data_IF_119826399505
#
_entry.id   IF_119826399505
#
_cell.length_a   1.000
_cell.length_b   1.000
_cell.length_c   1.000
_cell.angle_alpha   90.00
_cell.angle_beta   90.00
_cell.angle_gamma   90.00
#
_symmetry.space_group_name_H-M   'P 1'
#
loop_
_entity.id
_entity.type
_entity.pdbx_description
1 polymer ?
#
# COMPACT_ATOMS: atom_id res chain seq x y z
N UNK A 1 -10.79 -11.03 0.47
CA UNK A 1 -11.70 -9.89 0.40
C UNK A 1 -11.11 -9.04 -0.98
N UNK A 2 -12.03 -9.44 -2.03
CA UNK A 2 -11.20 -8.63 -3.16
C UNK A 2 -10.95 -7.36 -3.28
N UNK A 3 -9.76 -6.84 -3.83
CA UNK A 3 -8.98 -5.20 -3.74
C UNK A 3 -9.95 -5.27 -5.16
N UNK A 4 -10.90 -4.14 -5.13
CA UNK A 4 -12.17 -3.10 -6.43
C UNK A 4 -11.10 -1.89 -6.75
N UNK A 5 -10.87 -1.66 -7.82
CA UNK A 5 -10.20 0.07 -8.23
C UNK A 5 -10.66 0.69 -9.66
N UNK A 6 -10.67 1.86 -9.40
CA UNK A 6 -11.51 2.32 -10.96
C UNK A 6 -10.19 3.30 -11.43
N UNK A 7 -10.28 3.82 -12.62
CA UNK A 7 -9.37 4.78 -13.08
C UNK A 7 -9.98 5.56 -13.16
N UNK A 8 -9.21 7.12 -12.80
CA UNK A 8 -9.75 8.52 -13.30
C UNK A 8 -8.68 9.58 -13.29
N UNK A 9 -8.62 10.33 -14.09
CA UNK A 9 -7.97 11.07 -14.79
C UNK A 9 -7.48 11.47 -13.19
N UNK A 10 -5.90 12.93 -12.85
CA UNK A 10 -5.77 13.12 -12.17
C UNK A 10 -6.64 14.69 -11.63
N UNK A 11 -6.53 15.20 -12.37
CA UNK A 11 -7.63 16.13 -12.37
C UNK A 11 -9.25 15.95 -11.50
N UNK A 12 -10.17 15.03 -12.47
CA UNK A 12 -10.86 14.65 -11.80
C UNK A 12 -10.80 14.34 -10.12
N UNK A 13 -10.01 13.07 -10.00
CA UNK A 13 -9.11 13.16 -8.86
C UNK A 13 -9.30 13.98 -7.63
N UNK A 14 -8.93 14.97 -7.79
CA UNK A 14 -8.50 16.21 -7.12
C UNK A 14 -9.87 16.88 -7.30
N UNK A 15 -10.66 17.33 -8.22
CA UNK A 15 -11.70 17.64 -8.46
C UNK A 15 -12.77 17.02 -7.24
N UNK A 16 -12.97 15.83 -7.32
CA UNK A 16 -13.67 14.49 -6.25
C UNK A 16 -13.53 15.17 -5.03
N UNK A 17 -11.92 14.85 -4.72
CA UNK A 17 -11.55 15.10 -3.40
C UNK A 17 -12.24 16.34 -2.45
N UNK A 18 -11.34 17.24 -3.31
CA UNK A 18 -11.88 18.59 -2.78
C UNK A 18 -12.98 19.49 -3.39
N UNK A 19 -13.56 19.24 -4.30
CA UNK A 19 -14.81 19.66 -4.58
C UNK A 19 -15.66 19.21 -5.04
N UNK A 20 -16.41 18.15 -4.03
CA UNK A 20 -17.14 17.19 -4.64
C UNK A 20 -18.06 17.50 -5.48
N UNK A 21 -19.09 16.60 -6.58
CA UNK A 21 -20.09 16.66 -6.88
C UNK A 21 -20.82 15.40 -6.91
N UNK A 22 -22.37 15.70 -6.74
CA UNK A 22 -23.15 14.55 -5.97
C UNK A 22 -23.51 13.76 -7.89
N UNK A 23 -23.48 14.30 -9.08
CA UNK A 23 -23.47 13.67 -10.32
C UNK A 23 -22.53 13.36 -10.91
N UNK A 24 -22.04 12.16 -9.97
CA UNK A 24 -20.69 11.55 -10.64
C UNK A 24 -19.82 11.24 -11.92
N UNK A 25 -21.69 10.84 -12.67
CA UNK A 25 -21.09 10.46 -13.73
C UNK A 25 -20.85 11.34 -14.97
N UNK A 26 -21.23 12.66 -14.71
CA UNK A 26 -21.36 13.89 -15.52
C UNK A 26 -19.68 14.88 -15.08
N UNK A 27 -19.02 14.47 -14.08
CA UNK A 27 -17.93 15.67 -13.46
C UNK A 27 -16.91 14.62 -13.46
N UNK A 28 -16.79 13.32 -13.61
CA UNK A 28 -15.55 12.57 -13.26
C UNK A 28 -15.97 11.46 -14.41
N UNK A 29 -14.75 11.09 -15.23
CA UNK A 29 -14.75 9.96 -15.88
C UNK A 29 -13.83 9.18 -14.99
N UNK A 30 -14.63 8.08 -14.53
CA UNK A 30 -13.98 6.96 -14.25
C UNK A 30 -14.10 5.77 -15.40
N UNK A 31 -12.98 4.80 -15.26
CA UNK A 31 -13.29 3.41 -15.85
C UNK A 31 -14.35 2.41 -15.06
N UNK A 32 -14.96 3.11 -14.32
CA UNK A 32 -16.06 1.94 -13.67
C UNK A 32 -16.82 2.88 -12.62
N UNK A 33 -18.15 3.29 -13.21
CA UNK A 33 -19.19 3.83 -12.04
C UNK A 33 -19.17 3.25 -10.74
N UNK A 34 -19.83 2.12 -10.78
CA UNK A 34 -20.49 1.39 -9.77
C UNK A 34 -19.07 1.66 -8.33
N UNK A 35 -17.88 1.05 -9.01
CA UNK A 35 -17.21 1.45 -8.13
C UNK A 35 -17.16 2.86 -7.39
N UNK A 36 -17.06 3.88 -8.27
CA UNK A 36 -16.65 5.46 -7.60
C UNK A 36 -18.28 5.55 -7.32
N UNK A 37 -19.47 5.21 -7.33
CA UNK A 37 -20.26 5.24 -6.34
C UNK A 37 -20.41 4.39 -5.05
N UNK A 38 -20.11 3.41 -4.92
CA UNK A 38 -19.33 2.91 -3.99
C UNK A 38 -18.19 3.51 -2.85
N UNK A 39 -17.38 4.07 -3.58
CA UNK A 39 -16.26 5.16 -2.49
C UNK A 39 -16.98 6.09 -2.29
N UNK A 40 -18.25 6.72 -2.98
CA UNK A 40 -18.80 8.18 -2.90
C UNK A 40 -19.61 7.54 -1.57
N UNK A 41 -19.77 6.82 -1.45
CA UNK A 41 -20.76 6.27 -0.15
C UNK A 41 -20.39 6.10 0.78
N UNK A 42 -19.35 5.43 1.12
CA UNK A 42 -18.15 5.10 2.01
C UNK A 42 -17.43 6.71 2.66
N UNK A 43 -17.19 7.63 1.13
CA UNK A 43 -16.34 8.97 1.72
C UNK A 43 -17.78 9.47 2.41
N UNK A 44 -18.95 10.06 2.19
CA UNK A 44 -20.32 10.63 2.88
C UNK A 44 -20.86 9.92 3.83
N UNK A 45 -20.46 8.35 3.96
CA UNK A 45 -20.82 7.58 5.06
C UNK A 45 -19.65 8.06 6.75
N UNK A 46 -18.51 7.86 6.15
CA UNK A 46 -17.66 8.29 7.12
C UNK A 46 -16.78 9.01 7.19
N UNK A 47 -17.36 10.20 6.24
CA UNK A 47 -16.69 11.64 6.73
C UNK A 47 -15.12 11.77 6.32
N UNK A 48 -14.69 10.82 5.31
CA UNK A 48 -13.66 10.99 4.68
C UNK A 48 -13.26 11.79 4.17
N UNK A 49 -11.75 12.05 4.49
CA UNK A 49 -11.06 13.40 4.14
C UNK A 49 -9.80 12.55 3.84
N UNK A 50 -8.97 13.38 2.91
CA UNK A 50 -7.62 13.33 2.84
C UNK A 50 -6.61 13.36 4.18
N UNK A 51 -5.98 12.65 4.52
CA UNK A 51 -5.31 12.70 5.66
C UNK A 51 -3.60 12.31 5.44
N UNK A 52 -3.00 11.63 4.32
CA UNK A 52 -1.65 11.70 4.31
C UNK A 52 -1.44 10.99 2.65
N UNK A 53 -0.30 10.82 1.89
CA UNK A 53 -0.22 10.40 0.59
C UNK A 53 1.29 9.34 1.23
N UNK A 54 1.34 8.21 0.96
CA UNK A 54 2.22 7.25 1.42
C UNK A 54 3.08 6.73 -0.56
N UNK A 55 4.59 7.09 -0.29
CA UNK A 55 5.22 6.98 -1.14
C UNK A 55 5.98 6.01 -1.19
N UNK A 56 6.29 4.98 -2.01
CA UNK A 56 7.67 4.28 -2.41
C UNK A 56 7.80 3.59 -3.52
N UNK A 57 9.21 3.55 -3.64
CA UNK A 57 9.88 2.70 -5.26
C UNK A 57 9.88 1.34 -4.65
N UNK A 58 8.70 0.51 -6.01
CA UNK A 58 9.07 -0.89 -5.84
C UNK A 58 9.48 -1.05 -7.14
N UNK A 59 10.20 -2.56 -6.82
CA UNK A 59 10.57 -3.56 -7.65
C UNK A 59 9.66 -5.00 -7.83
N UNK A 60 9.22 -5.06 -8.78
CA UNK A 60 8.05 -6.44 -9.14
C UNK A 60 8.84 -7.04 -9.90
N UNK A 61 8.56 -8.56 -9.49
CA UNK A 61 9.13 -9.83 -10.32
C UNK A 61 8.41 -10.94 -9.80
N UNK A 62 8.02 -11.43 -11.11
CA UNK A 62 7.74 -12.57 -11.72
C UNK A 62 8.39 -13.55 -11.96
N UNK A 63 7.56 -15.03 -11.63
CA UNK A 63 8.75 -15.97 -11.86
C UNK A 63 8.59 -16.27 -12.79
N UNK A 64 9.75 -16.98 -13.73
CA UNK A 64 9.71 -17.48 -14.70
C UNK A 64 9.48 -18.73 -15.16
N UNK A 65 9.12 -19.74 -14.26
CA UNK A 65 8.85 -20.82 -13.96
C UNK A 65 7.31 -21.05 -13.52
N UNK A 66 7.13 -19.76 -12.70
CA UNK A 66 5.59 -20.22 -11.54
C UNK A 66 4.86 -19.09 -11.63
N UNK A 67 3.87 -18.70 -12.81
CA UNK A 67 3.00 -17.58 -12.88
C UNK A 67 2.66 -17.04 -11.92
N UNK A 68 2.15 -17.86 -10.56
CA UNK A 68 1.74 -18.03 -9.10
C UNK A 68 2.63 -17.28 -8.09
N UNK A 69 3.99 -17.24 -8.61
CA UNK A 69 5.10 -16.68 -7.92
C UNK A 69 5.50 -15.21 -8.31
N UNK A 70 5.14 -14.44 -6.91
CA UNK A 70 5.25 -13.00 -7.03
C UNK A 70 5.94 -12.28 -6.34
N UNK A 71 6.71 -12.21 -6.34
CA UNK A 71 8.50 -11.01 -5.16
C UNK A 71 8.12 -9.65 -5.45
N UNK A 72 7.89 -8.73 -4.89
CA UNK A 72 7.70 -7.18 -4.70
C UNK A 72 9.15 -6.42 -3.42
N UNK A 73 9.50 -5.51 -3.67
CA UNK A 73 10.47 -4.80 -3.06
C UNK A 73 9.99 -3.24 -3.03
N UNK A 74 9.40 -3.46 -2.18
CA UNK A 74 9.32 -1.72 -1.47
C UNK A 74 10.51 -0.85 -0.52
N UNK A 75 10.92 0.12 -1.62
CA UNK A 75 12.00 0.73 -1.29
C UNK A 75 11.62 2.60 -0.91
N UNK A 76 12.32 2.89 0.33
CA UNK A 76 12.37 4.49 0.55
C UNK A 76 10.79 4.63 0.60
N UNK A 77 10.00 3.92 1.31
CA UNK A 77 9.14 4.16 2.39
C UNK A 77 9.01 5.49 2.80
N UNK A 78 7.95 6.51 2.07
CA UNK A 78 8.14 7.61 2.71
C UNK A 78 6.42 8.00 2.90
N UNK A 79 6.32 9.14 4.10
CA UNK A 79 4.50 9.25 4.37
C UNK A 79 4.96 10.82 4.48
N UNK A 80 4.01 11.77 3.93
CA UNK A 80 3.78 13.17 4.24
C UNK A 80 2.03 13.49 4.14
N UNK A 81 1.70 14.46 5.33
CA UNK A 81 0.57 14.50 5.90
C UNK A 81 0.01 16.26 5.61
N UNK A 82 1.07 17.12 4.86
CA UNK A 82 0.93 18.02 4.42
C UNK A 82 1.23 18.19 2.48
N UNK A 83 0.40 19.05 1.82
CA UNK A 83 0.20 19.03 0.38
C UNK A 83 -0.06 17.95 -0.26
N UNK A 84 -0.76 17.31 0.11
CA UNK A 84 -1.43 16.14 -0.20
C UNK A 84 -1.69 15.90 -2.10
N UNK A 85 -1.62 16.94 -2.61
CA UNK A 85 -1.68 16.40 -3.88
C UNK A 85 -0.36 15.67 -4.64
N UNK A 86 -0.65 14.69 -5.02
CA UNK A 86 0.60 13.33 -5.63
C UNK A 86 1.37 13.68 -6.36
N UNK A 87 1.30 14.88 -7.47
CA UNK A 87 1.90 15.15 -8.48
C UNK A 87 3.15 16.01 -7.74
N UNK A 88 3.20 16.55 -6.78
CA UNK A 88 4.37 17.26 -5.99
C UNK A 88 5.46 16.61 -5.37
N UNK A 89 5.41 15.21 -5.71
CA UNK A 89 6.69 14.26 -5.95
C UNK A 89 6.37 13.30 -4.77
N UNK A 90 7.37 12.40 -4.01
CA UNK A 90 7.51 11.86 -3.21
C UNK A 90 8.14 12.09 -2.01
N UNK A 91 8.01 13.20 -1.17
CA UNK A 91 8.80 13.79 -0.72
C UNK A 91 8.09 13.40 1.07
N UNK A 92 8.84 13.40 2.11
CA UNK A 92 7.74 13.10 3.56
C UNK A 92 9.21 12.71 4.57
N UNK A 93 8.74 12.22 5.43
CA UNK A 93 9.37 11.18 6.40
C UNK A 93 9.57 9.83 6.14
N UNK A 94 10.95 9.35 6.22
CA UNK A 94 10.47 7.86 6.33
C UNK A 94 9.93 7.29 7.43
N UNK A 95 8.90 6.33 7.25
CA UNK A 95 8.34 5.57 8.66
C UNK A 95 8.95 4.15 8.58
N UNK A 96 9.83 3.89 8.09
CA UNK A 96 10.53 2.75 8.30
C UNK A 96 12.12 3.41 7.83
N UNK A 97 12.98 2.46 8.81
CA UNK A 97 14.78 2.69 7.86
C UNK A 97 15.25 2.67 6.98
N UNK A 98 15.51 3.73 6.09
CA UNK A 98 15.87 3.70 4.76
C UNK A 98 16.71 2.41 4.42
N UNK A 99 17.05 2.23 5.05
CA UNK A 99 18.43 1.02 4.69
C UNK A 99 17.41 -0.36 4.75
N UNK A 100 15.89 -0.10 5.16
CA UNK A 100 15.58 -1.90 5.00
C UNK A 100 14.29 -1.39 4.02
N UNK A 101 13.93 -2.78 3.38
CA UNK A 101 12.91 -2.59 2.50
C UNK A 101 12.08 -3.93 3.19
N UNK A 102 10.75 -3.57 2.51
CA UNK A 102 9.75 -4.24 2.37
C UNK A 102 9.39 -5.36 1.35
N UNK A 103 9.83 -6.40 1.47
CA UNK A 103 10.03 -7.74 0.94
C UNK A 103 8.61 -8.37 0.95
N UNK A 104 7.79 -8.47 0.15
CA UNK A 104 6.47 -9.40 -0.43
C UNK A 104 6.08 -10.28 -0.78
N UNK A 105 6.38 -11.55 -0.52
CA UNK A 105 6.17 -12.82 -1.25
C UNK A 105 4.48 -13.20 -1.27
N UNK A 106 4.29 -13.32 -2.90
CA UNK A 106 2.89 -14.14 -3.14
C UNK A 106 3.13 -15.20 -3.62
N UNK A 107 2.14 -16.36 -3.16
CA UNK A 107 1.99 -17.62 -4.23
C UNK A 107 0.69 -18.19 -3.63
N UNK A 108 0.32 -19.35 -4.86
CA UNK A 108 -1.22 -19.59 -4.41
C UNK A 108 -1.44 -20.73 -3.40
N UNK A 109 -0.24 -21.46 -3.35
CA UNK A 109 0.46 -22.79 -2.66
C UNK A 109 0.92 -22.61 -1.22
N UNK A 110 2.14 -22.54 -1.89
CA UNK A 110 3.22 -22.55 -0.68
C UNK A 110 4.30 -21.95 -1.40
N UNK A 111 5.37 -21.15 -0.89
CA UNK A 111 6.70 -20.44 -1.13
C UNK A 111 7.67 -21.36 -1.45
N UNK A 112 8.63 -21.81 -2.84
CA UNK A 112 9.15 -22.72 -3.37
C UNK A 112 10.47 -22.89 -2.53
N UNK A 113 11.18 -24.20 -2.09
CA UNK A 113 12.22 -24.08 -1.06
C UNK A 113 13.47 -23.63 -1.63
N UNK A 114 13.64 -23.44 -2.62
CA UNK A 114 14.91 -22.57 -2.99
C UNK A 114 14.58 -21.00 -2.26
N UNK A 115 13.55 -20.37 -2.34
CA UNK A 115 13.29 -18.89 -1.84
C UNK A 115 13.09 -18.94 -0.53
N UNK A 116 12.58 -20.12 0.30
CA UNK A 116 12.74 -20.45 1.80
C UNK A 116 14.17 -20.42 2.06
N UNK A 117 14.73 -21.06 1.49
CA UNK A 117 16.48 -20.74 1.80
C UNK A 117 16.79 -20.03 1.74
N UNK A 118 16.40 -19.00 0.82
CA UNK A 118 17.27 -17.68 0.74
C UNK A 118 16.99 -16.85 1.72
N UNK A 119 15.29 -16.61 1.99
CA UNK A 119 14.93 -16.15 2.96
C UNK A 119 15.70 -15.92 4.33
N UNK A 120 15.66 -17.59 4.59
CA UNK A 120 16.17 -17.84 6.09
C UNK A 120 17.87 -17.57 6.10
N UNK A 121 19.03 -17.75 4.78
CA UNK A 121 20.21 -16.98 4.80
C UNK A 121 20.02 -15.54 5.15
N UNK A 122 19.83 -15.01 4.68
CA UNK A 122 19.14 -13.09 4.93
C UNK A 122 18.32 -13.33 6.26
N UNK A 123 18.16 -14.18 7.36
CA UNK A 123 17.45 -13.69 8.20
C UNK A 123 15.96 -12.75 8.09
N UNK A 124 15.57 -13.10 7.19
CA UNK A 124 14.38 -12.19 6.81
C UNK A 124 12.90 -12.57 7.73
N UNK A 125 12.75 -11.20 8.44
CA UNK A 125 12.02 -11.59 9.68
C UNK A 125 10.14 -11.43 8.78
N UNK A 126 9.79 -12.02 8.84
CA UNK A 126 8.11 -11.83 8.55
C UNK A 126 7.26 -11.23 9.81
N UNK A 127 7.05 -10.11 9.25
CA UNK A 127 6.11 -9.10 10.04
C UNK A 127 4.92 -8.53 9.14
N UNK A 128 3.57 -8.40 9.81
CA UNK A 128 2.59 -7.69 9.48
C UNK A 128 2.35 -6.09 9.32
N UNK A 129 2.94 -5.57 8.36
CA UNK A 129 3.23 -3.84 8.21
C UNK A 129 1.97 -3.69 7.30
N UNK A 130 0.62 -2.50 8.02
CA UNK A 130 0.29 -1.63 7.11
C UNK A 130 0.89 -0.87 6.83
N UNK A 131 1.40 -0.29 5.88
CA UNK A 131 2.26 0.97 5.01
C UNK A 131 1.26 2.47 5.66
N UNK A 132 0.20 1.86 5.70
CA UNK A 132 -0.92 3.63 6.29
C UNK A 132 -1.02 3.09 7.31
N UNK A 133 -1.02 2.19 7.74
CA UNK A 133 -1.13 2.24 9.98
C UNK A 133 0.50 3.06 10.29
N UNK A 134 1.35 2.25 9.69
CA UNK A 134 2.53 2.23 10.12
C UNK A 134 3.38 3.98 9.63
N UNK A 135 2.66 4.85 8.84
CA UNK A 135 2.99 5.99 8.75
C UNK A 135 1.88 6.91 9.39
N UNK A 136 0.54 6.55 9.89
CA UNK A 136 -0.21 7.21 10.90
C UNK A 136 0.46 7.51 11.84
N UNK A 137 0.94 6.18 12.75
CA UNK A 137 1.31 5.91 14.13
C UNK A 137 2.75 7.05 13.81
N UNK A 138 3.75 6.74 13.12
CA UNK A 138 4.74 8.24 12.62
C UNK A 138 4.40 9.55 13.09
N UNK A 139 3.48 9.42 12.18
CA UNK A 139 2.68 11.38 11.99
C UNK A 139 1.98 11.70 13.42
N UNK A 140 1.44 10.70 14.05
CA UNK A 140 0.85 11.24 15.09
C UNK A 140 1.41 11.75 16.74
N UNK A 141 2.94 11.10 16.05
CA UNK A 141 4.36 11.57 17.12
C UNK A 141 4.10 10.45 18.17
N UNK A 142 3.49 9.39 17.98
CA UNK A 142 3.23 7.77 18.94
C UNK A 142 4.97 7.36 18.73
N UNK A 143 5.41 6.70 19.46
CA UNK A 143 6.35 6.07 18.92
C UNK A 143 5.96 4.27 18.43
N UNK A 144 6.72 4.25 17.32
CA UNK A 144 6.24 3.60 16.28
C UNK A 144 6.19 2.26 17.18
N UNK A 145 5.14 1.44 16.86
CA UNK A 145 4.84 0.13 17.82
C UNK A 145 6.10 -0.43 17.78
N UNK A 146 6.70 -0.94 18.97
CA UNK A 146 7.81 -1.63 19.04
C UNK A 146 7.64 -3.02 18.40
N UNK A 147 8.19 -3.44 16.98
CA UNK A 147 7.44 -3.99 15.82
C UNK A 147 6.77 -5.64 16.59
N UNK A 148 6.25 -5.97 16.57
CA UNK A 148 5.88 -7.45 17.54
C UNK A 148 6.09 -8.54 16.41
N UNK A 149 6.74 -8.95 17.07
CA UNK A 149 7.53 -10.45 16.70
C UNK A 149 6.45 -11.15 16.70
N UNK A 150 5.94 -11.54 15.45
CA UNK A 150 5.28 -12.98 14.96
C UNK A 150 6.12 -14.20 14.25
N UNK A 151 6.54 -14.98 15.89
CA UNK A 151 7.37 -16.06 15.69
C UNK A 151 6.03 -17.08 15.14
N UNK A 152 6.53 -17.07 13.69
CA UNK A 152 6.33 -17.89 12.59
C UNK A 152 7.14 -19.02 12.81
N UNK A 153 7.01 -19.99 13.20
CA UNK A 153 7.50 -21.23 13.16
C UNK A 153 6.89 -21.79 11.44
N UNK A 154 7.82 -21.41 10.62
CA UNK A 154 7.85 -22.11 8.96
C UNK A 154 8.16 -23.38 9.12
N UNK A 155 6.93 -24.08 9.42
CA UNK A 155 6.89 -25.53 9.57
C UNK A 155 7.50 -26.17 7.85
N UNK A 156 8.35 -26.72 8.37
CA UNK A 156 8.87 -27.89 7.41
C UNK A 156 8.53 -29.21 7.92
N UNK A 157 7.25 -29.30 6.81
CA UNK A 157 6.90 -31.06 6.61
C UNK A 157 7.47 -31.93 4.73
#
# INVERSE_FOLDING_TARGET
>A
MNKRRTLIPLLDAYSYIYNPSDDLERYYEASNYQILKEVDYFRKFYQLEPEMVVSYDRHAFHCITDPDLRVTFDLNLRCRNEDLNIDYGSDGKHFIDPNLVVLEVKVTDSVPLWLTQILQKLECEQRSASKFCTSLELLKGNELPAIEQEKTMIGAR
#
